data_IF_784414665053
#
_entry.id   IF_784414665053
#
_cell.length_a   1.000
_cell.length_b   1.000
_cell.length_c   1.000
_cell.angle_alpha   90.00
_cell.angle_beta   90.00
_cell.angle_gamma   90.00
#
_symmetry.space_group_name_H-M   'P 1'
#
loop_
_entity.id
_entity.type
_entity.pdbx_description
1 polymer ?
#
# COMPACT_ATOMS: atom_id res chain seq x y z
N UNK A 1 -14.42 -19.86 -17.04
CA UNK A 1 -13.85 -18.38 -17.33
C UNK A 1 -12.57 -18.68 -16.20
N UNK A 2 -11.24 -18.58 -17.18
CA UNK A 2 -10.04 -18.14 -16.31
C UNK A 2 -9.22 -17.70 -15.74
N UNK A 3 -8.81 -17.60 -14.22
CA UNK A 3 -8.34 -16.39 -13.34
C UNK A 3 -6.78 -15.95 -14.30
N UNK A 4 -7.01 -14.58 -14.28
CA UNK A 4 -5.70 -14.21 -14.55
C UNK A 4 -3.91 -14.86 -13.97
N UNK A 5 -4.52 -15.14 -12.91
CA UNK A 5 -3.57 -15.87 -12.04
C UNK A 5 -3.43 -17.48 -12.75
N UNK A 6 -4.30 -17.82 -13.06
CA UNK A 6 -3.61 -19.32 -13.86
C UNK A 6 -3.73 -19.04 -15.19
N UNK A 7 -4.50 -17.87 -15.93
CA UNK A 7 -3.87 -17.82 -17.70
C UNK A 7 -2.29 -17.26 -17.64
N UNK A 8 -1.80 -16.19 -16.49
CA UNK A 8 -0.25 -16.26 -16.30
C UNK A 8 0.03 -17.47 -16.06
N UNK A 9 0.26 -18.63 -15.47
CA UNK A 9 1.05 -19.70 -14.93
C UNK A 9 1.22 -20.52 -16.34
N UNK A 10 -0.25 -20.57 -16.88
CA UNK A 10 -0.54 -21.68 -17.53
C UNK A 10 0.01 -21.41 -19.25
N UNK A 11 -0.77 -20.09 -19.85
CA UNK A 11 -0.07 -19.50 -21.06
C UNK A 11 0.12 -18.17 -21.09
N UNK A 12 1.26 -18.08 -20.42
CA UNK A 12 2.08 -16.60 -20.26
C UNK A 12 2.25 -15.96 -21.69
N UNK A 13 2.42 -16.45 -22.73
CA UNK A 13 2.03 -15.73 -23.91
C UNK A 13 0.23 -15.41 -24.45
N UNK A 14 0.07 -14.85 -23.77
CA UNK A 14 -2.05 -14.87 -23.72
C UNK A 14 -1.90 -13.31 -23.23
N UNK A 15 -0.68 -13.45 -22.55
CA UNK A 15 -0.51 -11.60 -22.23
C UNK A 15 0.18 -10.81 -22.55
N UNK A 16 -0.35 -10.34 -23.43
CA UNK A 16 0.05 -8.75 -24.40
C UNK A 16 0.59 -7.83 -23.03
N UNK A 17 1.80 -7.15 -23.04
CA UNK A 17 2.37 -6.29 -22.51
C UNK A 17 3.12 -5.02 -23.64
N UNK A 18 3.00 -4.06 -23.32
CA UNK A 18 3.33 -2.74 -23.81
C UNK A 18 3.91 -1.94 -23.21
N UNK A 19 4.99 -1.11 -23.16
CA UNK A 19 6.16 -0.85 -21.92
C UNK A 19 5.38 0.67 -22.80
N UNK A 20 5.59 1.86 -22.19
CA UNK A 20 5.19 3.21 -22.12
C UNK A 20 6.73 3.74 -21.58
N UNK A 21 6.62 4.78 -22.50
CA UNK A 21 8.02 5.49 -22.03
C UNK A 21 7.08 6.67 -21.31
N UNK A 22 7.77 7.20 -19.73
CA UNK A 22 7.22 7.94 -19.42
C UNK A 22 6.94 9.43 -19.69
N UNK A 23 7.67 9.43 -21.03
CA UNK A 23 8.13 11.28 -22.01
C UNK A 23 7.18 10.84 -22.42
N UNK A 24 7.14 10.11 -23.47
CA UNK A 24 6.19 9.97 -24.57
C UNK A 24 4.65 9.56 -24.61
N UNK A 25 4.43 8.54 -23.37
CA UNK A 25 3.37 8.06 -22.98
C UNK A 25 2.89 7.01 -24.07
N UNK A 26 1.61 6.11 -23.76
CA UNK A 26 0.98 5.58 -24.93
C UNK A 26 1.09 5.82 -26.14
N UNK A 27 1.53 5.50 -26.99
CA UNK A 27 1.64 6.12 -28.35
C UNK A 27 0.53 4.69 -29.19
N UNK A 28 -0.24 5.55 -30.30
CA UNK A 28 -1.36 4.95 -31.03
C UNK A 28 -0.25 3.61 -31.63
N UNK A 29 0.54 2.93 -32.26
CA UNK A 29 1.14 2.16 -32.50
C UNK A 29 0.61 1.01 -31.69
N UNK A 30 1.52 1.43 -29.91
CA UNK A 30 1.46 0.45 -29.02
C UNK A 30 -0.39 -0.06 -29.05
N UNK A 31 -1.15 0.67 -28.97
CA UNK A 31 -2.29 0.75 -28.51
C UNK A 31 -3.00 -0.42 -29.92
N UNK A 32 -2.48 0.02 -31.15
CA UNK A 32 -3.13 -0.87 -32.42
C UNK A 32 -2.33 -2.23 -32.10
N UNK A 33 -0.89 -2.19 -31.71
CA UNK A 33 -0.45 -3.50 -31.82
C UNK A 33 -1.10 -4.85 -30.42
N UNK A 34 -1.86 -3.87 -29.77
CA UNK A 34 -2.41 -4.71 -28.22
C UNK A 34 -3.67 -5.05 -29.13
N UNK A 35 -4.45 -4.38 -29.72
CA UNK A 35 -5.63 -4.57 -30.45
C UNK A 35 -5.95 -5.57 -31.39
N UNK A 36 -4.37 -5.87 -32.37
CA UNK A 36 -4.49 -6.68 -33.37
C UNK A 36 -4.25 -7.74 -32.42
N UNK A 37 -3.08 -7.76 -31.54
CA UNK A 37 -2.74 -8.94 -30.32
C UNK A 37 -4.03 -9.81 -29.66
N UNK A 38 -4.92 -8.97 -29.43
CA UNK A 38 -6.15 -9.40 -28.90
C UNK A 38 -7.79 -9.75 -29.81
N UNK A 39 -6.62 -9.51 -31.24
CA UNK A 39 -7.76 -9.74 -32.41
C UNK A 39 -9.25 -9.45 -32.80
N UNK A 40 -8.74 -7.74 -32.02
CA UNK A 40 -9.91 -7.18 -32.19
C UNK A 40 -10.35 -6.96 -34.15
N UNK A 41 -11.80 -6.52 -34.33
CA UNK A 41 -12.32 -6.03 -35.83
C UNK A 41 -11.32 -4.78 -36.45
N UNK A 42 -11.40 -4.95 -37.51
CA UNK A 42 -10.33 -3.88 -38.30
C UNK A 42 -10.97 -2.55 -37.93
N UNK A 43 -12.31 -2.45 -37.86
CA UNK A 43 -13.06 -1.43 -38.19
C UNK A 43 -13.60 -0.67 -36.28
N UNK A 44 -12.75 -1.81 -35.23
CA UNK A 44 -12.56 -1.44 -33.63
C UNK A 44 -11.32 -0.73 -33.45
N UNK A 45 -10.13 -1.31 -34.42
CA UNK A 45 -9.15 -0.65 -34.03
C UNK A 45 -9.18 0.73 -33.64
N UNK A 46 -9.54 1.78 -34.19
CA UNK A 46 -9.62 3.15 -33.92
C UNK A 46 -10.04 3.31 -32.56
N UNK A 47 -11.52 2.78 -32.23
CA UNK A 47 -11.93 2.95 -30.85
C UNK A 47 -11.11 2.62 -29.85
N UNK A 48 -10.45 1.51 -30.04
CA UNK A 48 -9.66 0.82 -29.27
C UNK A 48 -8.42 2.01 -28.86
N UNK A 49 -7.70 2.28 -29.80
CA UNK A 49 -6.64 3.08 -29.73
C UNK A 49 -7.15 4.63 -28.89
N UNK A 50 -8.34 5.16 -29.23
CA UNK A 50 -9.08 5.93 -28.40
C UNK A 50 -9.31 5.86 -27.04
N UNK A 51 -9.78 4.26 -26.58
CA UNK A 51 -9.93 4.38 -25.56
C UNK A 51 -9.22 3.96 -24.42
N UNK A 52 -7.93 3.33 -25.35
CA UNK A 52 -6.56 3.11 -24.09
C UNK A 52 -5.79 4.31 -24.38
N UNK A 53 -5.81 5.95 -25.29
CA UNK A 53 -5.22 6.56 -24.70
C UNK A 53 -5.99 7.41 -23.83
N UNK A 54 -7.25 7.27 -23.54
CA UNK A 54 -7.60 8.23 -22.62
C UNK A 54 -7.74 7.26 -21.27
N UNK A 55 -7.95 5.90 -21.22
CA UNK A 55 -7.46 5.23 -19.94
C UNK A 55 -6.04 5.60 -19.78
N UNK A 56 -5.32 5.71 -20.61
CA UNK A 56 -3.63 6.47 -19.92
C UNK A 56 -4.09 7.69 -19.80
N UNK A 57 -4.48 8.32 -20.28
CA UNK A 57 -4.30 10.70 -19.37
C UNK A 57 -5.02 10.23 -18.48
N UNK A 58 -5.69 9.24 -18.40
CA UNK A 58 -6.69 9.33 -16.95
C UNK A 58 -5.75 8.95 -15.99
N UNK A 59 -4.90 7.67 -15.79
CA UNK A 59 -3.68 7.45 -15.33
C UNK A 59 -3.11 7.86 -14.66
N UNK A 60 -2.52 8.97 -16.08
CA UNK A 60 -1.10 9.42 -15.43
C UNK A 60 -1.65 11.00 -15.05
N UNK A 61 -2.90 12.10 -15.64
CA UNK A 61 -3.47 13.38 -15.01
C UNK A 61 -4.04 12.77 -13.35
N UNK A 62 -4.87 12.17 -13.01
CA UNK A 62 -5.03 11.67 -11.35
C UNK A 62 -3.68 10.86 -10.72
N UNK A 63 -2.70 11.04 -10.91
CA UNK A 63 -1.89 10.50 -10.28
C UNK A 63 -2.12 9.23 -10.11
N UNK A 64 -2.25 8.04 -10.99
CA UNK A 64 -2.97 6.46 -10.32
C UNK A 64 -1.95 5.75 -10.24
N UNK A 65 -1.52 4.79 -9.20
CA UNK A 65 -0.89 3.74 -9.36
C UNK A 65 -1.43 2.27 -9.99
N UNK A 66 -2.60 2.90 -9.82
CA UNK A 66 -3.51 1.32 -10.59
C UNK A 66 -4.84 1.51 -10.90
N UNK A 67 -4.82 1.35 -12.67
CA UNK A 67 -6.09 1.19 -13.44
C UNK A 67 -6.56 0.37 -14.32
N UNK A 68 -7.24 -0.56 -13.44
CA UNK A 68 -7.33 -2.42 -13.91
C UNK A 68 -8.98 -1.81 -14.29
N UNK A 69 -8.85 -2.47 -15.78
CA UNK A 69 -10.41 -2.53 -16.21
C UNK A 69 -10.99 -3.86 -16.41
N UNK A 70 -12.14 -5.01 -15.59
CA UNK A 70 -12.16 -5.76 -16.27
C UNK A 70 -13.49 -6.09 -15.77
N UNK A 71 -14.05 -6.80 -16.75
CA UNK A 71 -14.34 -7.31 -18.09
C UNK A 71 -14.20 -5.11 -19.00
N UNK A 72 -13.21 -5.05 -19.82
CA UNK A 72 -13.78 -4.83 -21.20
C UNK A 72 -14.03 -5.07 -22.17
N UNK A 73 -15.80 -4.82 -22.36
CA UNK A 73 -16.38 -5.35 -23.42
C UNK A 73 -16.86 -4.43 -24.65
N UNK A 74 -16.97 -5.78 -25.78
CA UNK A 74 -17.28 -4.86 -26.90
C UNK A 74 -19.21 -5.46 -27.12
N UNK A 75 -19.86 -4.50 -27.31
CA UNK A 75 -21.17 -5.03 -27.29
C UNK A 75 -21.84 -4.99 -28.71
N UNK A 76 -23.00 -5.33 -28.98
CA UNK A 76 -23.50 -5.78 -30.58
C UNK A 76 -23.28 -4.48 -31.66
N UNK A 77 -23.69 -3.40 -30.75
CA UNK A 77 -23.48 -2.16 -31.52
C UNK A 77 -22.01 -1.90 -31.54
N UNK A 78 -21.16 -2.61 -31.53
CA UNK A 78 -19.67 -2.43 -31.71
C UNK A 78 -19.00 -1.53 -31.19
N UNK A 79 -19.51 -1.48 -29.77
CA UNK A 79 -18.89 -0.10 -28.97
C UNK A 79 -18.22 -0.94 -27.87
N UNK A 80 -17.30 -0.20 -27.20
CA UNK A 80 -15.94 -0.67 -26.40
C UNK A 80 -16.45 0.05 -25.03
N UNK A 81 -16.76 -0.90 -23.86
CA UNK A 81 -17.63 -0.33 -22.93
C UNK A 81 -16.63 -0.90 -21.65
N UNK A 82 -15.90 0.00 -20.80
CA UNK A 82 -15.54 -0.64 -19.60
C UNK A 82 -16.36 -0.71 -18.64
N UNK A 83 -17.01 -2.26 -18.03
CA UNK A 83 -18.27 -2.70 -17.69
C UNK A 83 -17.83 -2.32 -15.92
N UNK A 84 -16.52 -2.53 -15.94
CA UNK A 84 -16.29 -2.12 -14.20
C UNK A 84 -14.64 -1.76 -14.22
N UNK A 85 -14.45 -0.85 -12.90
CA UNK A 85 -12.80 -0.20 -12.78
C UNK A 85 -12.64 -0.19 -11.64
N UNK A 86 -11.62 -0.62 -11.74
CA UNK A 86 -10.89 -0.75 -10.02
C UNK A 86 -9.43 0.09 -10.30
N UNK A 87 -9.82 1.44 -9.69
CA UNK A 87 -8.47 2.79 -9.38
C UNK A 87 -8.10 2.92 -7.94
N UNK A 88 -6.82 3.06 -8.05
CA UNK A 88 -5.95 2.94 -6.86
C UNK A 88 -5.27 4.46 -7.58
N UNK A 89 -5.30 5.43 -6.52
CA UNK A 89 -4.81 6.54 -6.63
C UNK A 89 -3.08 6.50 -5.65
N UNK A 90 -1.89 6.59 -6.28
CA UNK A 90 -0.71 7.26 -5.44
C UNK A 90 -1.57 8.11 -4.09
N UNK A 91 -1.28 7.20 -3.47
CA UNK A 91 -1.58 8.37 -1.82
C UNK A 91 0.04 9.48 -1.62
N UNK A 92 1.18 9.35 -2.34
CA UNK A 92 1.79 10.13 -2.23
C UNK A 92 1.78 11.16 -3.27
N UNK A 93 1.26 10.87 -3.93
CA UNK A 93 0.28 12.35 -4.77
C UNK A 93 -1.10 12.56 -4.09
N UNK A 94 -1.67 12.85 -3.24
CA UNK A 94 -2.95 13.06 -2.90
C UNK A 94 -3.66 14.39 -2.67
N UNK A 95 -1.65 14.90 -2.05
CA UNK A 95 -2.16 16.42 -2.14
C UNK A 95 -2.18 17.02 -2.97
N UNK A 96 -2.39 16.57 -4.58
CA UNK A 96 -2.16 17.16 -5.71
C UNK A 96 -3.69 17.14 -6.27
N UNK A 97 -4.09 15.98 -5.62
CA UNK A 97 -5.44 15.25 -6.07
C UNK A 97 -6.44 15.63 -5.02
N UNK A 98 -6.81 16.77 -4.74
CA UNK A 98 -7.47 17.08 -2.90
C UNK A 98 -8.62 16.53 -3.35
N UNK A 99 -9.38 16.35 -4.82
CA UNK A 99 -10.98 16.48 -5.04
C UNK A 99 -11.31 14.76 -4.82
N UNK A 100 -10.01 13.81 -5.46
CA UNK A 100 -10.19 12.35 -5.27
C UNK A 100 -9.80 12.10 -3.73
N UNK A 101 -8.91 12.93 -2.92
CA UNK A 101 -8.72 12.82 -1.51
C UNK A 101 -10.10 12.81 -1.23
N UNK A 102 -10.75 13.97 -1.30
CA UNK A 102 -12.23 13.79 -0.72
C UNK A 102 -13.45 12.51 -0.81
N UNK A 103 -13.18 12.35 -2.07
CA UNK A 103 -13.86 11.29 -2.19
C UNK A 103 -13.23 9.74 -1.72
N UNK A 104 -12.51 9.22 -0.73
CA UNK A 104 -11.93 8.32 -0.07
C UNK A 104 -13.10 7.96 0.77
N UNK A 105 -13.74 6.73 0.63
CA UNK A 105 -14.18 6.04 1.68
C UNK A 105 -13.33 4.98 2.35
N UNK A 106 -13.49 5.73 3.91
CA UNK A 106 -12.87 5.12 5.01
C UNK A 106 -13.16 3.69 5.52
N UNK A 107 -14.92 3.74 4.81
CA UNK A 107 -15.68 2.54 5.78
C UNK A 107 -15.77 1.67 5.17
N UNK A 108 -14.56 1.19 4.14
CA UNK A 108 -14.41 -0.11 3.22
C UNK A 108 -12.82 -0.67 4.17
N UNK A 109 -12.33 0.54 4.26
CA UNK A 109 -10.73 0.20 5.33
C UNK A 109 -10.91 -0.25 6.72
N UNK A 110 -9.94 -0.99 7.35
CA UNK A 110 -9.88 -1.61 8.93
C UNK A 110 -10.10 -0.48 9.93
N UNK A 111 -10.94 -0.25 10.58
CA UNK A 111 -10.65 0.78 11.30
C UNK A 111 -9.37 1.14 12.14
N UNK A 112 -8.32 0.35 11.91
CA UNK A 112 -6.96 0.63 12.46
C UNK A 112 -6.70 1.66 11.66
N UNK A 113 -6.56 0.87 10.57
CA UNK A 113 -5.82 1.53 9.20
C UNK A 113 -5.97 3.13 9.19
N UNK A 114 -7.45 3.19 9.36
CA UNK A 114 -8.26 4.65 9.03
C UNK A 114 -8.03 5.34 10.28
N UNK A 115 -7.42 4.90 11.44
CA UNK A 115 -7.09 5.63 12.61
C UNK A 115 -5.35 5.90 12.58
N UNK A 116 -5.14 5.12 12.26
CA UNK A 116 -3.37 5.33 12.19
C UNK A 116 -2.98 6.35 10.82
N UNK A 117 -3.79 6.48 10.03
CA UNK A 117 -3.72 7.32 8.93
C UNK A 117 -3.71 8.78 9.26
N UNK A 118 -5.09 9.03 10.21
CA UNK A 118 -5.51 10.53 10.96
C UNK A 118 -4.48 11.06 11.87
N UNK A 119 -3.64 9.97 12.50
CA UNK A 119 -2.62 10.23 13.23
C UNK A 119 -0.92 10.16 12.38
N UNK A 120 -1.55 10.19 11.25
CA UNK A 120 0.07 10.27 10.50
C UNK A 120 1.07 9.16 10.56
N UNK A 121 -0.08 7.72 10.71
CA UNK A 121 1.06 6.68 10.94
C UNK A 121 0.72 5.47 9.68
N UNK A 122 2.18 4.82 9.56
CA UNK A 122 1.83 3.95 8.23
C UNK A 122 1.37 2.90 8.98
N UNK A 123 0.26 2.25 8.59
CA UNK A 123 -0.02 0.89 9.34
C UNK A 123 -0.81 0.19 8.60
N UNK A 124 -0.59 -1.10 8.59
CA UNK A 124 -1.18 -1.80 7.40
C UNK A 124 -1.97 -3.25 8.83
N UNK A 125 -2.89 -3.41 8.60
CA UNK A 125 -3.24 -4.96 10.04
C UNK A 125 -2.90 -6.26 8.97
N UNK A 126 -2.19 -6.99 10.15
CA UNK A 126 -2.32 -8.72 9.32
C UNK A 126 -2.93 -9.45 10.86
N UNK A 127 -2.74 -10.86 9.64
CA UNK A 127 -3.60 -11.81 10.91
C UNK A 127 -2.63 -12.39 11.82
N UNK A 128 -1.41 -11.58 12.60
CA UNK A 128 -0.63 -12.64 13.30
C UNK A 128 -1.18 -12.45 14.75
N UNK A 129 -0.36 -12.65 15.70
CA UNK A 129 -0.37 -12.59 17.11
C UNK A 129 1.17 -11.84 17.64
N UNK A 130 1.99 -11.37 17.02
CA UNK A 130 3.07 -10.16 17.42
C UNK A 130 2.66 -8.46 16.99
N UNK A 131 2.22 -7.85 17.87
CA UNK A 131 2.26 -6.63 17.14
C UNK A 131 3.99 -6.04 16.97
N UNK A 132 4.03 -4.87 16.00
CA UNK A 132 5.33 -4.60 15.35
C UNK A 132 5.25 -2.96 15.51
N UNK A 133 5.93 -2.21 15.97
CA UNK A 133 6.48 -0.81 16.14
C UNK A 133 7.65 -0.61 15.54
N UNK A 134 7.81 -0.23 14.53
CA UNK A 134 9.71 -0.18 13.71
C UNK A 134 9.38 1.17 13.05
N UNK A 135 10.49 2.41 12.67
CA UNK A 135 10.69 3.70 12.23
C UNK A 135 11.28 3.12 11.23
N UNK A 136 10.79 3.37 10.28
CA UNK A 136 11.27 3.35 8.54
C UNK A 136 10.84 1.54 7.79
N UNK A 137 10.19 1.90 6.76
CA UNK A 137 9.28 0.82 6.13
C UNK A 137 10.57 -0.81 5.87
N UNK A 138 11.36 -0.50 5.50
CA UNK A 138 12.24 -1.28 5.57
C UNK A 138 12.63 -2.26 6.41
N UNK A 139 13.36 -1.42 7.42
CA UNK A 139 13.39 -2.28 9.04
C UNK A 139 12.26 -2.86 9.16
N UNK A 140 10.64 -2.38 9.31
CA UNK A 140 9.84 -3.01 9.80
C UNK A 140 9.22 -4.07 8.54
N UNK A 141 9.97 -4.57 7.26
CA UNK A 141 9.58 -5.00 6.92
C UNK A 141 10.76 -6.21 7.01
N UNK A 142 12.03 -6.12 7.66
CA UNK A 142 12.84 -6.92 7.89
C UNK A 142 12.49 -7.42 9.22
N UNK A 143 12.25 -6.66 10.04
CA UNK A 143 11.52 -7.51 11.56
C UNK A 143 10.48 -8.21 11.21
N UNK A 144 9.65 -8.14 10.45
CA UNK A 144 8.39 -8.90 10.07
C UNK A 144 9.09 -10.20 9.72
N UNK A 145 10.17 -10.01 8.68
CA UNK A 145 10.73 -11.52 8.17
C UNK A 145 11.47 -12.39 9.32
N UNK A 146 12.26 -11.40 10.01
CA UNK A 146 12.83 -11.67 11.35
C UNK A 146 11.60 -13.03 12.39
N UNK A 147 10.41 -12.14 12.53
CA UNK A 147 9.36 -12.89 13.20
C UNK A 147 9.34 -14.35 12.21
N UNK A 148 8.70 -14.32 11.13
CA UNK A 148 8.65 -15.34 10.76
C UNK A 148 9.56 -16.69 10.57
N UNK A 149 10.84 -15.84 10.29
CA UNK A 149 11.56 -16.89 10.35
C UNK A 149 12.18 -17.90 11.81
N UNK A 150 11.37 -17.36 12.69
CA UNK A 150 11.62 -17.60 14.11
C UNK A 150 10.24 -18.31 14.57
N UNK A 151 9.43 -18.41 13.66
CA UNK A 151 8.09 -19.06 13.61
C UNK A 151 6.98 -18.33 14.64
N UNK A 152 7.09 -17.12 14.49
CA UNK A 152 6.07 -16.02 15.43
C UNK A 152 5.42 -15.51 13.62
N UNK A 153 4.05 -15.07 14.02
CA UNK A 153 3.50 -14.22 13.06
C UNK A 153 2.90 -12.76 13.34
N UNK A 154 3.44 -11.80 12.42
CA UNK A 154 3.13 -10.03 12.50
C UNK A 154 1.79 -10.24 12.21
N UNK A 155 1.31 -9.06 13.65
CA UNK A 155 -0.23 -8.76 13.48
C UNK A 155 -0.75 -7.42 12.70
N UNK A 156 0.62 -6.59 12.91
CA UNK A 156 0.48 -5.66 11.70
C UNK A 156 2.25 -5.40 10.92
N UNK A 157 2.29 -4.39 10.24
CA UNK A 157 3.19 -3.32 9.62
C UNK A 157 2.65 -2.28 10.34
N UNK A 158 3.67 -1.24 10.85
CA UNK A 158 3.55 -0.09 11.33
C UNK A 158 5.48 0.59 11.36
N UNK A 159 5.10 1.92 10.45
CA UNK A 159 6.22 2.33 10.34
C UNK A 159 5.76 4.13 11.31
N UNK A 160 6.19 4.21 12.42
CA UNK A 160 6.06 5.47 12.88
C UNK A 160 6.57 6.88 12.30
N UNK A 161 7.44 6.49 11.44
CA UNK A 161 8.17 7.12 10.63
C UNK A 161 9.87 8.03 11.41
N UNK A 162 10.34 8.99 10.73
CA UNK A 162 11.52 9.57 11.08
C UNK A 162 11.01 10.50 12.58
N UNK A 163 10.21 11.31 12.57
CA UNK A 163 9.53 12.70 12.57
C UNK A 163 8.59 12.34 13.84
N UNK A 164 8.30 11.02 14.28
CA UNK A 164 7.12 11.22 15.20
C UNK A 164 7.64 11.58 16.61
N UNK A 165 6.37 11.81 17.26
CA UNK A 165 6.66 12.48 18.73
C UNK A 165 5.83 11.68 19.61
N UNK A 166 6.37 11.84 20.99
CA UNK A 166 5.55 10.60 21.95
C UNK A 166 4.68 10.47 21.93
N UNK A 167 3.53 11.86 21.36
CA UNK A 167 2.34 11.38 21.19
C UNK A 167 1.42 10.32 20.30
N UNK A 168 2.63 10.62 18.86
CA UNK A 168 2.17 9.99 17.71
C UNK A 168 2.88 8.29 18.30
N UNK A 169 3.82 8.66 18.90
CA UNK A 169 4.43 6.82 19.06
C UNK A 169 3.56 6.57 20.31
N UNK A 170 3.18 7.14 21.25
CA UNK A 170 1.84 7.02 22.13
C UNK A 170 0.38 6.16 21.49
N UNK A 171 0.01 7.09 20.27
CA UNK A 171 -1.17 6.41 19.99
C UNK A 171 -1.10 5.16 18.58
N UNK A 172 0.16 4.86 18.06
CA UNK A 172 0.63 4.28 17.23
C UNK A 172 0.58 2.69 18.51
N UNK A 173 0.87 2.75 19.87
CA UNK A 173 1.11 2.05 20.71
C UNK A 173 -0.55 1.66 20.87
N UNK A 174 -0.96 2.41 20.93
CA UNK A 174 -2.35 2.17 21.49
C UNK A 174 -2.78 1.23 20.32
N UNK A 175 -3.05 1.68 18.84
CA UNK A 175 -3.93 0.74 17.97
C UNK A 175 -3.27 0.10 17.93
N UNK A 176 -1.79 -0.91 18.36
CA UNK A 176 -1.42 -2.33 18.76
C UNK A 176 -2.09 -2.91 19.64
N UNK A 177 -2.22 -2.03 20.46
CA UNK A 177 -2.79 -3.00 21.96
C UNK A 177 -4.54 -2.94 21.53
N UNK A 178 -5.55 -2.26 20.83
CA UNK A 178 -6.30 -2.74 20.41
C UNK A 178 -6.83 -4.30 19.55
N UNK A 179 -5.58 -5.02 19.50
CA UNK A 179 -6.23 -5.74 18.27
C UNK A 179 -5.27 -7.28 19.40
N UNK A 180 -7.31 -7.50 19.73
CA UNK A 180 -7.27 -8.97 20.82
C UNK A 180 -5.99 -10.03 20.73
N UNK A 181 -5.88 -9.94 19.30
CA UNK A 181 -5.14 -11.04 18.75
C UNK A 181 -3.66 -10.67 19.26
N UNK A 182 -3.57 -9.25 19.56
CA UNK A 182 -1.48 -9.22 19.73
C UNK A 182 -1.55 -10.14 21.64
N UNK A 183 -0.42 -10.83 21.21
CA UNK A 183 0.51 -11.14 22.84
C UNK A 183 1.49 -10.73 23.09
N UNK A 184 2.34 -10.05 22.08
CA UNK A 184 3.68 -9.43 22.21
C UNK A 184 3.96 -8.34 21.47
N UNK A 185 4.18 -7.17 22.08
CA UNK A 185 4.43 -6.60 21.36
C UNK A 185 6.38 -6.31 21.27
N UNK A 186 6.93 -6.33 19.76
CA UNK A 186 8.11 -5.90 19.44
C UNK A 186 8.26 -4.49 19.14
N UNK A 187 9.51 -3.38 19.62
CA UNK A 187 9.57 -2.38 18.62
C UNK A 187 10.88 -2.54 18.73
N UNK A 188 11.17 -1.87 17.69
CA UNK A 188 12.91 -2.29 16.85
C UNK A 188 12.68 -0.77 16.21
N UNK A 189 13.30 -0.21 16.72
CA UNK A 189 14.12 1.49 16.52
C UNK A 189 15.22 1.50 16.26
N UNK A 190 15.85 2.14 15.27
CA UNK A 190 16.78 2.37 14.86
C UNK A 190 16.64 4.15 15.11
N UNK A 191 17.42 4.58 16.19
CA UNK A 191 17.79 6.40 16.43
C UNK A 191 18.88 6.67 15.36
N UNK A 192 18.60 7.75 14.91
CA UNK A 192 19.40 8.87 13.98
C UNK A 192 18.27 9.74 13.95
N UNK A 193 17.62 10.16 12.79
CA UNK A 193 16.35 11.17 12.51
C UNK A 193 15.58 11.22 13.62
N UNK A 194 15.26 10.15 14.40
CA UNK A 194 14.61 9.93 15.48
C UNK A 194 15.37 9.44 16.69
N UNK A 195 14.86 10.19 17.80
CA UNK A 195 15.66 9.98 19.18
C UNK A 195 14.82 9.12 20.21
N UNK A 196 15.57 8.11 20.44
CA UNK A 196 15.22 6.91 21.60
C UNK A 196 15.08 7.07 22.40
N UNK A 197 14.51 8.57 22.75
CA UNK A 197 14.00 9.03 24.48
C UNK A 197 12.47 9.13 24.00
N UNK A 198 12.36 10.10 23.06
CA UNK A 198 11.03 10.22 22.33
C UNK A 198 10.40 8.92 22.39
N UNK A 199 10.86 8.11 21.62
CA UNK A 199 10.01 6.78 21.63
C UNK A 199 10.13 6.18 23.27
N UNK A 200 10.97 6.15 24.08
CA UNK A 200 10.83 5.51 25.23
C UNK A 200 9.87 6.40 26.15
N UNK A 201 9.48 7.38 26.10
CA UNK A 201 8.53 8.87 26.98
C UNK A 201 7.22 8.42 26.08
N UNK A 202 6.89 7.74 25.06
CA UNK A 202 5.76 7.69 24.11
C UNK A 202 5.40 6.40 24.64
N UNK A 203 6.04 5.55 24.74
CA UNK A 203 6.09 4.18 25.06
C UNK A 203 5.67 4.12 26.61
N UNK A 204 5.85 4.66 27.29
CA UNK A 204 5.98 4.97 29.19
C UNK A 204 4.41 5.54 29.27
N UNK A 205 3.72 6.51 28.53
CA UNK A 205 2.78 7.12 28.17
C UNK A 205 1.78 6.35 28.42
N UNK A 206 1.63 5.37 26.99
CA UNK A 206 1.08 4.80 26.50
C UNK A 206 0.67 3.60 27.46
N UNK A 207 1.69 2.79 27.95
CA UNK A 207 1.90 1.88 29.45
C UNK A 207 0.58 2.16 30.11
N UNK A 208 1.10 3.78 31.13
CA UNK A 208 0.09 4.29 32.22
C UNK A 208 -0.93 4.31 31.68
N UNK A 209 -1.50 4.67 30.71
CA UNK A 209 -2.80 5.18 30.26
C UNK A 209 -3.55 3.91 29.99
N UNK A 210 -3.27 2.66 29.19
CA UNK A 210 -4.06 1.85 28.93
C UNK A 210 -3.84 0.31 29.71
N UNK A 211 -3.26 0.49 30.92
CA UNK A 211 -2.67 -0.22 31.56
C UNK A 211 -2.37 -2.00 30.96
N UNK A 212 -0.98 -1.78 30.61
CA UNK A 212 -0.75 -3.19 29.35
C UNK A 212 0.06 -4.07 30.39
N UNK A 213 -1.35 -5.27 29.71
CA UNK A 213 -1.01 -6.74 30.33
C UNK A 213 -0.05 -7.49 29.48
N UNK A 214 0.29 -7.88 28.57
CA UNK A 214 1.28 -8.21 27.77
C UNK A 214 2.57 -7.57 27.54
N UNK A 215 3.41 -8.97 27.23
CA UNK A 215 4.47 -8.50 27.03
C UNK A 215 5.38 -7.57 26.13
N UNK A 216 6.10 -6.73 26.44
CA UNK A 216 6.92 -5.61 25.54
C UNK A 216 8.23 -6.23 25.58
N UNK A 217 8.90 -6.37 24.14
CA UNK A 217 10.16 -6.49 23.86
C UNK A 217 10.94 -5.18 23.22
N UNK A 218 12.07 -4.63 23.51
CA UNK A 218 12.21 -3.08 22.99
C UNK A 218 13.59 -3.00 22.68
N UNK A 219 13.94 -2.90 21.57
CA UNK A 219 15.26 -2.65 21.41
C UNK A 219 15.44 -1.34 20.39
N UNK A 220 15.98 -0.57 21.25
CA UNK A 220 16.44 0.69 20.75
C UNK A 220 18.00 1.15 20.60
N UNK A 221 18.27 1.24 19.18
CA UNK A 221 19.80 1.51 19.31
C UNK A 221 19.88 3.11 18.77
N UNK A 222 20.93 3.64 19.28
CA UNK A 222 21.18 5.18 18.69
C UNK A 222 22.00 5.06 18.37
N UNK A 223 22.76 6.08 17.56
CA UNK A 223 24.17 5.83 16.43
C UNK A 223 25.16 6.95 17.63
N UNK A 224 24.60 7.72 18.68
CA UNK A 224 25.36 8.23 19.96
C UNK A 224 26.17 7.38 20.85
N UNK A 225 26.17 5.77 20.71
CA UNK A 225 27.27 5.04 21.00
C UNK A 225 27.99 4.49 20.43
N UNK A 226 28.15 5.08 19.43
CA UNK A 226 29.91 4.68 18.15
C UNK A 226 31.00 5.49 18.55
N UNK A 227 30.81 6.63 19.22
CA UNK A 227 31.99 7.50 19.35
C UNK A 227 33.01 7.61 20.80
N UNK A 228 32.65 6.89 21.24
CA UNK A 228 33.89 6.37 22.80
C UNK A 228 34.84 5.08 22.70
#
# INVERSE_FOLDING_TARGET
MLFRSEISKKNPEKIIKEICSPINGLMDFQSRNIAFSLGLPNEMINDFVKFSRNAFKVFVENNLALLEINPLVITSHKKIIALDCKINVDDNALYKQKTLAELRDWSQNDSKEAEAFDAGLNYIALNGNIGCMVNGAGLAMATMDLIKLYGGEPANFLDVGGGATSETVAKAFKIILDDKNVQVVLVNIFGGIMRCDIIAEGIIAAVKEVGIQIPIVVRLRSEEHTSE
#
